data_IF_586086727428
#
_entry.id   IF_586086727428
#
_cell.length_a   1.000
_cell.length_b   1.000
_cell.length_c   1.000
_cell.angle_alpha   90.00
_cell.angle_beta   90.00
_cell.angle_gamma   90.00
#
_symmetry.space_group_name_H-M   'P 1'
#
loop_
_entity.id
_entity.type
_entity.pdbx_description
1 polymer ?
#
# COMPACT_ATOMS: atom_id res chain seq x y z
N UNK A 1 8.18 -11.42 -9.86
CA UNK A 1 9.32 -10.74 -8.98
C UNK A 1 9.38 -11.41 -7.64
N UNK A 2 10.62 -10.96 -7.40
CA UNK A 2 11.36 -11.55 -6.06
C UNK A 2 10.59 -11.17 -4.79
N UNK A 3 10.66 -11.87 -3.67
CA UNK A 3 10.67 -10.92 -2.12
C UNK A 3 11.26 -10.05 -1.41
N UNK A 4 12.83 -10.61 -2.02
CA UNK A 4 13.79 -10.01 -1.90
C UNK A 4 13.29 -8.27 -3.09
N UNK A 5 13.08 -8.14 -4.09
CA UNK A 5 12.81 -7.14 -4.70
C UNK A 5 11.62 -6.17 -4.00
N UNK A 6 10.56 -6.91 -4.06
CA UNK A 6 9.36 -6.31 -2.97
C UNK A 6 9.60 -5.71 -1.77
N UNK A 7 10.22 -6.21 -0.72
CA UNK A 7 10.87 -6.01 0.24
C UNK A 7 11.77 -4.42 0.27
N UNK A 8 12.53 -4.16 -1.06
CA UNK A 8 13.52 -3.25 -0.94
C UNK A 8 12.59 -2.11 -1.34
N UNK A 9 11.75 -2.66 -2.17
CA UNK A 9 10.69 -1.71 -2.90
C UNK A 9 9.86 -0.91 -2.18
N UNK A 10 9.63 -1.90 -1.30
CA UNK A 10 8.59 -1.78 0.27
C UNK A 10 9.61 -0.21 0.96
N UNK A 11 10.63 -0.67 1.10
CA UNK A 11 11.50 0.08 1.93
C UNK A 11 11.52 1.25 1.08
N UNK A 12 11.74 1.17 -0.09
CA UNK A 12 12.45 3.06 -1.05
C UNK A 12 11.10 3.56 -0.63
N UNK A 13 10.14 3.33 -0.59
CA UNK A 13 8.27 4.10 -0.51
C UNK A 13 8.76 5.29 1.00
N UNK A 14 9.35 4.34 1.66
CA UNK A 14 9.18 5.01 2.96
C UNK A 14 10.29 5.84 2.84
N UNK A 15 11.75 6.26 2.25
CA UNK A 15 12.21 7.00 2.15
C UNK A 15 11.94 7.77 0.71
N UNK A 16 11.31 8.25 0.03
CA UNK A 16 11.15 9.45 -0.71
C UNK A 16 10.84 10.53 -0.29
N UNK A 17 11.74 10.86 -0.83
CA UNK A 17 12.28 12.75 -0.74
C UNK A 17 10.99 13.73 -0.71
N UNK A 18 9.65 13.34 -1.29
CA UNK A 18 8.40 13.99 -1.47
C UNK A 18 7.62 13.24 -1.51
N UNK A 19 6.62 13.88 -0.44
CA UNK A 19 5.67 12.59 -0.38
C UNK A 19 4.43 12.81 -1.53
N UNK A 20 4.12 11.21 -1.98
CA UNK A 20 3.88 11.17 -3.04
C UNK A 20 2.13 11.62 -2.79
N UNK A 21 1.11 12.06 -3.73
CA UNK A 21 0.24 12.38 -3.60
C UNK A 21 -1.14 10.91 -2.90
N UNK A 22 -2.09 11.44 -2.08
CA UNK A 22 -2.98 10.60 -1.76
C UNK A 22 -3.61 9.34 -2.44
N UNK A 23 -3.63 9.56 -3.56
CA UNK A 23 -4.12 8.55 -4.80
C UNK A 23 -2.97 7.28 -5.09
N UNK A 24 -1.81 8.09 -5.27
CA UNK A 24 -0.77 7.29 -5.58
C UNK A 24 -0.07 6.25 -3.85
N UNK A 25 -0.52 6.93 -3.11
CA UNK A 25 -0.32 6.58 -1.67
C UNK A 25 -1.40 5.05 -1.28
N UNK A 26 -2.67 5.24 -1.88
CA UNK A 26 -3.59 4.76 -1.82
C UNK A 26 -3.41 3.54 -2.75
N UNK A 27 -2.77 3.99 -4.23
CA UNK A 27 -2.59 2.71 -5.21
C UNK A 27 -1.24 1.80 -4.67
N UNK A 28 -0.27 2.56 -3.91
CA UNK A 28 0.47 1.67 -3.29
C UNK A 28 0.42 0.80 -2.17
N UNK A 29 -0.50 1.26 -1.15
CA UNK A 29 -1.37 0.18 0.15
C UNK A 29 -1.70 -0.64 -0.77
N UNK A 30 -3.21 -0.44 -1.60
CA UNK A 30 -3.64 -1.21 -2.44
C UNK A 30 -2.65 -2.53 -3.20
N UNK A 31 -1.81 -2.45 -3.66
CA UNK A 31 -0.79 -3.39 -4.41
C UNK A 31 0.03 -4.00 -3.24
N UNK A 32 0.27 -3.39 -2.01
CA UNK A 32 1.57 -3.97 -1.20
C UNK A 32 0.19 -4.79 0.20
N UNK A 33 -0.78 -4.41 -0.09
CA UNK A 33 -1.70 -5.94 0.64
C UNK A 33 -2.37 -6.43 -0.31
N UNK A 34 -2.46 -6.82 -1.30
CA UNK A 34 -2.17 -7.82 -2.44
C UNK A 34 -1.75 -8.72 -2.32
N UNK A 35 -0.39 -8.28 -2.44
CA UNK A 35 0.53 -9.02 -2.80
C UNK A 35 1.09 -9.52 -1.38
N UNK A 36 1.30 -9.16 -0.33
CA UNK A 36 0.91 -9.45 1.39
C UNK A 36 0.09 -11.00 1.60
N UNK A 37 -1.01 -10.54 1.35
CA UNK A 37 -2.02 -11.05 2.39
C UNK A 37 -2.98 -11.60 0.97
N UNK A 38 -3.11 -11.40 -0.14
CA UNK A 38 -4.17 -11.70 -0.94
C UNK A 38 -4.92 -10.77 -1.26
N UNK A 39 -6.29 -11.86 -1.67
CA UNK A 39 -7.48 -11.09 -1.78
C UNK A 39 -7.80 -10.18 -0.44
N UNK A 40 -8.74 -9.17 -0.62
CA UNK A 40 -9.37 -8.42 0.54
C UNK A 40 -10.22 -9.46 1.28
N UNK A 41 -9.72 -9.33 2.65
CA UNK A 41 -10.66 -10.03 3.86
C UNK A 41 -11.35 -9.51 4.87
N UNK A 42 -11.03 -8.30 4.74
CA UNK A 42 -12.01 -6.97 5.53
C UNK A 42 -13.11 -6.45 4.97
N UNK A 43 -14.28 -6.03 5.93
CA UNK A 43 -15.28 -5.56 5.54
C UNK A 43 -15.72 -4.19 5.09
N UNK A 44 -15.55 -3.33 4.11
CA UNK A 44 -15.58 -2.20 4.01
C UNK A 44 -15.92 -0.94 5.24
N UNK A 45 -15.18 -0.34 5.26
CA UNK A 45 -15.56 0.73 6.53
C UNK A 45 -16.58 1.58 6.70
N UNK A 46 -16.62 1.93 7.79
CA UNK A 46 -17.68 2.59 7.70
C UNK A 46 -18.45 4.24 6.92
N UNK A 47 -19.02 4.87 6.42
CA UNK A 47 -19.09 5.94 5.97
C UNK A 47 -18.05 7.28 6.46
N UNK A 48 -18.58 7.21 7.96
CA UNK A 48 -18.09 8.45 8.69
C UNK A 48 -16.71 8.06 9.31
N UNK A 49 -16.01 6.96 8.59
CA UNK A 49 -14.58 6.61 8.81
C UNK A 49 -13.40 7.34 7.49
N UNK A 50 -13.82 8.85 7.63
CA UNK A 50 -12.74 9.69 6.82
C UNK A 50 -11.40 9.75 7.63
N UNK A 51 -10.66 9.74 6.77
CA UNK A 51 -9.25 9.78 8.13
C UNK A 51 -8.68 11.09 7.14
#
# INVERSE_FOLDING_TARGET
MSETDFTAAAERVQALPTKPTNDELLSLYGLFKQASVGDCNTPKPGMLNLK
#
